data_IF_735816720430
#
_entry.id   IF_735816720430
#
_cell.length_a   1.000
_cell.length_b   1.000
_cell.length_c   1.000
_cell.angle_alpha   90.00
_cell.angle_beta   90.00
_cell.angle_gamma   90.00
#
_symmetry.space_group_name_H-M   'P 1'
#
loop_
_entity.id
_entity.type
_entity.pdbx_description
1 polymer ?
#
# COMPACT_ATOMS: atom_id res chain seq x y z
N UNK A 1 -71.39 -0.87 49.59
CA UNK A 1 -70.72 -0.42 47.98
C UNK A 1 -71.36 -1.11 46.75
N UNK A 2 -72.53 -0.12 46.68
CA UNK A 2 -73.11 -0.77 45.18
C UNK A 2 -72.37 -1.40 43.89
N UNK A 3 -72.83 -2.69 43.14
CA UNK A 3 -72.18 -3.62 42.00
C UNK A 3 -72.22 -2.14 41.22
N UNK A 4 -72.88 -1.27 40.99
CA UNK A 4 -72.57 -0.33 40.01
C UNK A 4 -71.01 0.87 40.26
N UNK A 5 -70.61 0.88 41.73
CA UNK A 5 -69.26 1.67 42.47
C UNK A 5 -67.89 0.62 42.11
N UNK A 6 -68.28 -0.83 42.15
CA UNK A 6 -67.37 -1.76 41.63
C UNK A 6 -66.58 -1.50 40.39
N UNK A 7 -67.94 -1.59 39.66
CA UNK A 7 -67.75 -1.61 38.04
C UNK A 7 -66.74 -0.30 37.60
N UNK A 8 -67.60 0.75 38.31
CA UNK A 8 -66.66 2.15 37.74
C UNK A 8 -65.37 2.53 38.50
N UNK A 9 -64.87 1.05 39.44
CA UNK A 9 -63.40 1.63 39.73
C UNK A 9 -62.67 0.55 38.93
N UNK A 10 -63.50 -0.43 38.62
CA UNK A 10 -63.07 -1.77 37.84
C UNK A 10 -62.09 -1.26 36.63
N UNK A 11 -63.49 -0.65 36.26
CA UNK A 11 -63.15 0.07 34.74
C UNK A 11 -62.06 1.18 34.39
N UNK A 12 -61.90 2.42 35.76
CA UNK A 12 -61.27 3.36 35.88
C UNK A 12 -59.55 2.77 36.02
N UNK A 13 -59.53 1.61 36.89
CA UNK A 13 -58.47 1.07 37.01
C UNK A 13 -57.81 0.29 36.14
N UNK A 14 -58.62 -0.76 35.12
CA UNK A 14 -58.33 -1.15 33.49
C UNK A 14 -57.95 -0.07 32.67
N UNK A 15 -58.24 1.37 32.87
CA UNK A 15 -58.31 2.59 31.71
C UNK A 15 -56.49 2.70 32.12
N UNK A 16 -56.71 2.76 33.44
CA UNK A 16 -55.25 3.30 34.11
C UNK A 16 -53.88 2.49 33.58
N UNK A 17 -54.39 1.44 34.03
CA UNK A 17 -53.10 0.24 33.53
C UNK A 17 -52.83 -0.07 32.34
N UNK A 18 -53.85 -0.04 31.03
CA UNK A 18 -53.68 0.31 29.95
C UNK A 18 -53.11 1.41 29.21
N UNK A 19 -53.35 2.76 29.79
CA UNK A 19 -52.69 3.84 29.92
C UNK A 19 -51.30 3.77 29.78
N UNK A 20 -50.67 2.96 30.51
CA UNK A 20 -49.58 2.88 31.31
C UNK A 20 -49.11 1.96 31.10
N UNK A 21 -49.08 0.55 30.88
CA UNK A 21 -48.54 -1.10 30.34
C UNK A 21 -48.48 -0.93 28.52
N UNK A 22 -49.07 -0.16 27.99
CA UNK A 22 -48.97 -0.02 26.67
C UNK A 22 -47.90 0.24 26.12
N UNK A 23 -47.64 1.43 26.70
CA UNK A 23 -46.34 2.24 26.10
C UNK A 23 -45.35 1.73 26.40
N UNK A 24 -45.20 1.50 27.92
CA UNK A 24 -43.86 0.98 28.36
C UNK A 24 -43.97 -0.71 27.45
N UNK A 25 -44.72 -1.47 27.41
CA UNK A 25 -44.52 -2.40 25.85
C UNK A 25 -44.20 -2.44 24.66
N UNK A 26 -44.07 -1.01 24.36
CA UNK A 26 -43.45 -0.75 23.09
C UNK A 26 -42.14 0.12 23.40
N UNK A 27 -42.17 0.64 24.19
CA UNK A 27 -40.35 0.87 24.74
C UNK A 27 -39.57 -0.49 24.92
N UNK A 28 -40.25 -1.37 25.18
CA UNK A 28 -39.60 -2.99 25.55
C UNK A 28 -39.49 -3.84 24.32
N UNK A 29 -40.34 -4.00 23.75
CA UNK A 29 -40.21 -4.34 22.03
C UNK A 29 -39.39 -3.73 20.98
N UNK A 30 -39.30 -1.83 21.76
CA UNK A 30 -38.44 -1.27 20.52
C UNK A 30 -37.26 -1.82 21.11
N UNK A 31 -36.88 -1.85 22.25
CA UNK A 31 -35.24 -2.26 23.05
C UNK A 31 -34.91 -3.61 22.87
N UNK A 32 -36.16 -4.75 21.96
CA UNK A 32 -35.54 -6.05 21.75
C UNK A 32 -35.14 -5.92 20.56
N UNK A 33 -35.47 -5.08 19.88
CA UNK A 33 -35.33 -4.81 18.04
C UNK A 33 -33.91 -4.29 17.77
N UNK A 34 -33.71 -3.31 19.25
CA UNK A 34 -32.69 -2.66 18.56
C UNK A 34 -31.36 -3.28 19.29
N UNK A 35 -31.78 -4.27 20.69
CA UNK A 35 -30.51 -5.78 20.85
C UNK A 35 -30.52 -6.41 19.43
N UNK A 36 -31.40 -6.72 18.84
CA UNK A 36 -31.23 -7.54 17.39
C UNK A 36 -30.92 -7.05 15.95
N UNK A 37 -30.27 -5.75 16.35
CA UNK A 37 -29.50 -5.17 15.27
C UNK A 37 -30.54 -4.24 14.40
N UNK A 38 -31.82 -3.77 14.25
CA UNK A 38 -32.77 -3.29 13.85
C UNK A 38 -32.90 -1.81 14.65
N UNK A 39 -32.07 -0.50 14.03
CA UNK A 39 -31.98 0.99 14.65
C UNK A 39 -32.82 1.35 14.06
N UNK A 40 -34.10 0.96 13.06
CA UNK A 40 -34.80 1.49 12.20
C UNK A 40 -36.28 1.45 13.35
N UNK A 41 -36.28 1.83 14.25
CA UNK A 41 -37.49 1.87 15.48
C UNK A 41 -38.07 3.30 15.58
N UNK A 42 -39.71 3.54 15.65
CA UNK A 42 -40.01 4.10 15.89
C UNK A 42 -41.05 4.28 16.22
N UNK A 43 -40.96 4.95 17.80
CA UNK A 43 -42.32 4.68 19.28
C UNK A 43 -42.71 6.26 18.79
N UNK A 44 -44.21 5.81 18.43
CA UNK A 44 -45.42 6.75 18.32
C UNK A 44 -46.11 6.89 20.00
N UNK A 45 -45.11 7.14 20.74
CA UNK A 45 -45.77 7.59 22.06
C UNK A 45 -45.95 9.16 22.42
N UNK A 46 -47.43 9.14 22.21
CA UNK A 46 -47.95 10.92 22.44
C UNK A 46 -48.30 10.88 23.88
N UNK A 47 -47.92 10.63 25.09
CA UNK A 47 -47.81 10.90 26.27
C UNK A 47 -47.26 11.86 27.06
N UNK A 48 -47.31 12.62 27.54
CA UNK A 48 -46.73 14.19 28.65
C UNK A 48 -46.75 13.62 29.61
N UNK A 49 -46.55 12.72 29.95
CA UNK A 49 -46.04 12.12 31.08
C UNK A 49 -44.61 11.48 31.38
N UNK A 50 -44.18 10.87 32.32
CA UNK A 50 -43.33 10.37 32.48
C UNK A 50 -42.75 8.92 31.32
N UNK A 51 -43.90 8.62 30.91
CA UNK A 51 -43.57 7.61 30.37
C UNK A 51 -43.39 8.30 28.35
N UNK A 52 -44.47 9.38 28.21
CA UNK A 52 -43.73 9.93 26.90
C UNK A 52 -42.27 10.53 27.38
N UNK A 53 -41.60 10.74 28.40
CA UNK A 53 -40.55 11.44 28.79
C UNK A 53 -39.40 10.40 28.53
N UNK A 54 -39.58 9.12 28.77
CA UNK A 54 -39.04 8.03 28.43
C UNK A 54 -38.83 7.66 27.26
N UNK A 55 -40.23 7.61 26.29
CA UNK A 55 -40.00 7.30 25.24
C UNK A 55 -39.18 8.14 23.67
N UNK A 56 -39.68 9.97 24.79
CA UNK A 56 -38.54 10.57 23.79
C UNK A 56 -37.09 10.38 23.87
N UNK A 57 -36.42 9.85 25.32
CA UNK A 57 -35.26 9.94 25.27
C UNK A 57 -34.66 8.50 25.01
N UNK A 58 -35.61 7.85 24.63
CA UNK A 58 -35.13 6.65 24.07
C UNK A 58 -35.45 6.76 22.71
N UNK A 59 -36.33 7.42 21.88
CA UNK A 59 -36.42 7.45 20.72
C UNK A 59 -34.67 8.57 20.06
N UNK A 60 -34.49 9.42 21.03
CA UNK A 60 -33.30 10.08 20.77
C UNK A 60 -31.99 9.25 20.62
N UNK A 61 -31.87 8.07 21.78
CA UNK A 61 -30.70 7.70 22.04
C UNK A 61 -30.82 7.04 20.51
N UNK A 62 -31.88 6.00 20.15
CA UNK A 62 -31.80 5.43 19.12
C UNK A 62 -31.56 5.91 17.97
N UNK A 63 -31.73 7.22 17.20
CA UNK A 63 -31.53 7.75 16.31
C UNK A 63 -29.92 8.57 16.24
N UNK A 64 -29.61 8.83 17.07
CA UNK A 64 -27.83 8.83 17.91
C UNK A 64 -27.51 7.56 17.53
N UNK A 65 -27.92 6.80 18.12
CA UNK A 65 -27.12 5.39 17.51
C UNK A 65 -26.84 5.08 15.87
N UNK A 66 -27.84 5.17 15.47
CA UNK A 66 -28.25 4.83 14.08
C UNK A 66 -27.15 5.59 13.17
N UNK A 67 -27.47 7.17 13.38
CA UNK A 67 -26.87 7.73 12.62
C UNK A 67 -25.13 7.68 12.99
N UNK A 68 -25.01 7.65 14.41
CA UNK A 68 -23.24 6.72 14.47
C UNK A 68 -23.18 5.67 13.28
N UNK A 69 -23.55 4.81 13.40
CA UNK A 69 -23.49 3.80 12.78
C UNK A 69 -23.43 3.79 11.27
N UNK A 70 -24.24 4.28 10.61
CA UNK A 70 -24.48 5.19 9.71
C UNK A 70 -22.96 5.83 8.81
N UNK A 71 -22.59 6.48 9.73
CA UNK A 71 -22.06 7.26 9.32
C UNK A 71 -20.41 6.80 9.36
N UNK A 72 -20.46 5.24 10.92
CA UNK A 72 -19.13 4.81 10.57
C UNK A 72 -19.27 3.68 9.54
N UNK A 73 -19.88 3.05 8.92
CA UNK A 73 -20.26 2.54 7.82
C UNK A 73 -20.04 3.09 6.22
N UNK A 74 -20.46 4.94 6.44
CA UNK A 74 -20.11 5.34 5.21
C UNK A 74 -17.87 5.45 4.86
N UNK A 75 -17.59 5.61 6.52
CA UNK A 75 -16.18 6.33 6.00
C UNK A 75 -15.31 4.47 5.96
N UNK A 76 -16.00 3.79 6.42
CA UNK A 76 -15.36 2.10 6.08
C UNK A 76 -15.92 2.15 4.72
N UNK A 77 -16.68 2.02 4.17
CA UNK A 77 -17.27 2.15 2.49
C UNK A 77 -15.91 3.07 2.01
N UNK A 78 -15.81 3.91 2.03
CA UNK A 78 -15.00 4.83 1.00
C UNK A 78 -13.41 4.53 1.37
N UNK A 79 -13.48 3.94 2.77
CA UNK A 79 -11.78 3.65 2.90
C UNK A 79 -11.62 2.04 2.19
N UNK A 80 -12.75 1.39 2.43
CA UNK A 80 -12.63 -0.37 1.42
C UNK A 80 -12.62 0.53 -0.30
N UNK A 81 -12.75 1.61 -0.64
CA UNK A 81 -12.65 1.87 -2.02
C UNK A 81 -11.54 2.44 -2.40
N UNK A 82 -10.88 2.63 -1.31
CA UNK A 82 -9.19 3.55 -1.28
C UNK A 82 -9.70 4.80 -1.07
N UNK A 83 -10.38 5.16 -1.38
CA UNK A 83 -10.88 6.83 -0.28
C UNK A 83 -9.96 7.07 1.16
N UNK A 84 -8.78 7.96 1.52
CA UNK A 84 -8.44 8.07 2.97
C UNK A 84 -8.58 9.27 2.72
N UNK A 85 -9.25 10.16 2.10
CA UNK A 85 -9.36 11.76 2.23
C UNK A 85 -11.12 12.05 2.95
N UNK A 86 -11.23 11.11 3.22
CA UNK A 86 -13.16 11.25 4.15
C UNK A 86 -12.74 12.33 5.48
N UNK A 87 -13.88 12.37 5.43
CA UNK A 87 -14.34 12.93 7.26
C UNK A 87 -15.81 12.23 7.51
N UNK A 88 -15.97 12.18 8.93
CA UNK A 88 -17.44 12.51 9.31
C UNK A 88 -17.90 13.33 9.28
N UNK A 89 -19.16 12.78 8.33
CA UNK A 89 -20.74 13.83 8.15
C UNK A 89 -20.99 14.33 9.46
N UNK A 90 -21.16 13.25 10.72
CA UNK A 90 -21.91 13.75 11.87
C UNK A 90 -21.06 14.14 12.84
N UNK A 91 -20.01 14.39 12.96
CA UNK A 91 -18.46 14.51 13.74
C UNK A 91 -19.60 14.77 15.11
N UNK A 92 -20.55 15.39 15.43
CA UNK A 92 -21.30 16.23 17.03
C UNK A 92 -21.89 14.86 17.58
N UNK A 93 -22.31 14.00 17.18
CA UNK A 93 -23.03 13.36 17.20
C UNK A 93 -22.15 11.94 18.22
N UNK A 94 -20.83 12.34 17.90
CA UNK A 94 -19.42 11.19 18.87
C UNK A 94 -19.06 11.97 19.86
N UNK A 95 -20.30 11.97 21.00
CA UNK A 95 -20.06 12.89 22.65
C UNK A 95 -19.64 11.29 23.26
N UNK A 96 -19.12 11.88 24.05
CA UNK A 96 -18.32 11.05 25.38
C UNK A 96 -17.81 9.69 24.98
N UNK A 97 -18.06 8.60 24.82
CA UNK A 97 -17.37 7.05 24.55
C UNK A 97 -17.12 7.01 23.30
N UNK A 98 -18.25 7.41 22.81
CA UNK A 98 -18.40 7.42 21.08
C UNK A 98 -16.80 7.99 20.23
N UNK A 99 -16.78 9.18 20.77
CA UNK A 99 -15.64 10.04 20.47
C UNK A 99 -14.68 8.97 20.37
N UNK A 100 -14.53 8.16 20.85
CA UNK A 100 -12.83 6.96 20.95
C UNK A 100 -13.12 5.93 19.60
N UNK A 101 -14.10 6.14 19.21
CA UNK A 101 -14.60 4.98 17.90
C UNK A 101 -14.03 5.81 16.58
N UNK A 102 -14.05 6.96 16.75
CA UNK A 102 -13.78 8.33 15.87
C UNK A 102 -12.26 8.43 15.35
N UNK A 103 -11.89 8.60 16.62
CA UNK A 103 -10.83 8.75 17.09
C UNK A 103 -9.85 7.81 16.03
N UNK A 104 -10.20 6.55 16.93
CA UNK A 104 -9.71 5.24 16.43
C UNK A 104 -9.56 5.31 15.00
N UNK A 105 -10.89 5.24 13.83
CA UNK A 105 -11.11 5.14 12.67
C UNK A 105 -10.02 6.18 11.88
N UNK A 106 -10.26 7.53 12.28
CA UNK A 106 -9.46 8.80 11.74
C UNK A 106 -7.46 8.58 11.93
N UNK A 107 -6.87 7.39 12.78
CA UNK A 107 -6.01 7.07 13.08
C UNK A 107 -5.88 5.66 11.84
N UNK A 108 -6.63 4.87 11.99
CA UNK A 108 -6.41 3.71 10.71
C UNK A 108 -6.41 4.38 9.76
N UNK A 109 -7.18 5.54 9.30
CA UNK A 109 -7.03 5.79 8.06
C UNK A 109 -5.83 6.82 7.72
N UNK A 110 -5.36 7.25 8.26
CA UNK A 110 -4.01 8.62 8.52
C UNK A 110 -2.68 7.28 8.38
N UNK A 111 -3.01 6.24 9.17
CA UNK A 111 -1.68 5.27 9.34
C UNK A 111 -2.02 4.53 7.60
N UNK A 112 -2.93 4.27 7.24
CA UNK A 112 -3.24 3.80 5.93
C UNK A 112 -2.65 4.40 4.81
N UNK A 113 -3.32 5.57 5.35
CA UNK A 113 -2.73 7.11 3.82
C UNK A 113 -1.13 6.98 3.43
N UNK A 114 -0.79 6.89 5.00
CA UNK A 114 0.71 7.27 5.08
C UNK A 114 1.51 6.02 4.65
N UNK A 115 0.66 4.89 4.64
CA UNK A 115 1.56 3.69 3.61
C UNK A 115 1.53 3.82 2.56
N UNK A 116 0.38 4.03 2.50
CA UNK A 116 0.27 3.74 0.89
C UNK A 116 0.91 4.62 0.04
N UNK A 117 1.04 5.95 0.60
CA UNK A 117 1.95 6.95 0.31
C UNK A 117 3.79 6.69 0.26
N UNK A 118 4.00 6.04 1.61
CA UNK A 118 5.22 5.45 1.61
C UNK A 118 5.74 4.16 0.39
N UNK A 119 4.86 3.34 0.12
CA UNK A 119 4.50 2.37 -1.40
C UNK A 119 4.70 2.97 -2.49
N UNK A 120 4.20 4.32 -2.45
CA UNK A 120 4.23 4.78 -4.10
C UNK A 120 5.60 5.24 -3.79
N UNK A 121 5.86 6.09 -3.09
CA UNK A 121 7.46 6.96 -3.28
C UNK A 121 8.41 5.50 -3.67
N UNK A 122 8.52 4.29 -2.80
CA UNK A 122 9.00 2.75 -2.81
C UNK A 122 9.24 2.48 -4.71
N UNK A 123 8.05 2.43 -5.07
CA UNK A 123 7.67 1.78 -6.00
C UNK A 123 8.48 3.12 -7.00
N UNK A 124 8.18 4.03 -7.46
CA UNK A 124 8.92 5.41 -7.64
C UNK A 124 10.28 5.33 -7.82
N UNK A 125 10.83 4.68 -6.31
CA UNK A 125 12.36 4.83 -6.23
C UNK A 125 12.77 3.36 -7.19
N UNK A 126 12.07 1.98 -7.19
CA UNK A 126 12.32 1.02 -7.85
C UNK A 126 12.53 0.88 -9.02
N UNK A 127 11.48 1.85 -10.01
CA UNK A 127 11.52 1.82 -10.99
C UNK A 127 12.30 2.74 -11.85
N UNK A 128 12.78 3.74 -11.08
CA UNK A 128 14.11 5.06 -11.14
C UNK A 128 15.72 4.19 -11.21
N UNK A 129 15.60 3.07 -10.39
CA UNK A 129 16.90 1.94 -10.02
C UNK A 129 16.77 1.18 -11.24
N UNK A 130 15.73 0.46 -11.66
CA UNK A 130 15.16 -0.05 -12.90
C UNK A 130 16.06 0.24 -14.12
N UNK A 131 15.29 1.76 -14.35
CA UNK A 131 15.67 2.44 -15.59
C UNK A 131 17.07 2.56 -15.96
N UNK A 132 17.96 2.91 -14.13
CA UNK A 132 19.56 2.98 -14.26
C UNK A 132 20.53 1.71 -14.61
N UNK A 133 19.44 0.62 -14.00
CA UNK A 133 20.13 -0.75 -14.16
C UNK A 133 20.57 -1.57 -15.48
N UNK A 134 19.31 -0.67 -16.27
CA UNK A 134 18.92 -1.24 -17.62
C UNK A 134 20.19 -0.15 -18.43
N UNK A 135 19.87 0.80 -18.44
CA UNK A 135 20.84 1.79 -18.69
C UNK A 135 22.75 1.21 -18.45
N UNK A 136 23.01 0.68 -17.39
CA UNK A 136 24.07 1.01 -16.85
C UNK A 136 24.46 -1.04 -17.57
N UNK A 137 23.14 -1.40 -17.99
CA UNK A 137 24.01 -3.25 -18.56
C UNK A 137 23.68 -2.81 -19.76
N UNK A 138 23.44 -1.81 -20.51
CA UNK A 138 23.32 -1.51 -22.44
C UNK A 138 24.89 -0.76 -22.16
N UNK A 139 25.07 -0.13 -21.51
CA UNK A 139 26.51 0.60 -21.69
C UNK A 139 27.64 -0.75 -21.32
N UNK A 140 27.34 -1.63 -20.28
CA UNK A 140 28.45 -2.47 -20.01
C UNK A 140 28.47 -3.17 -21.49
N UNK A 141 27.28 -3.75 -21.80
CA UNK A 141 27.20 -4.46 -23.56
C UNK A 141 28.15 -3.95 -24.67
N UNK A 142 27.86 -2.93 -24.95
CA UNK A 142 28.21 -1.89 -25.88
C UNK A 142 30.35 -1.61 -25.59
N UNK A 143 30.63 -1.68 -23.83
CA UNK A 143 31.86 -1.37 -23.57
C UNK A 143 32.54 -2.77 -23.99
N UNK A 144 31.86 -4.12 -23.48
CA UNK A 144 32.29 -5.29 -23.66
C UNK A 144 32.73 -5.69 -25.08
N UNK A 145 31.61 -5.00 -26.41
CA UNK A 145 31.84 -5.16 -27.31
C UNK A 145 33.11 -4.65 -28.23
N UNK A 146 33.28 -3.42 -27.47
CA UNK A 146 34.54 -2.66 -28.40
C UNK A 146 35.84 -3.20 -27.41
N UNK A 147 36.28 -4.07 -26.27
CA UNK A 147 36.77 -4.81 -25.72
C UNK A 147 37.03 -5.73 -26.87
N UNK A 148 36.15 -6.67 -26.86
CA UNK A 148 36.53 -8.04 -28.14
C UNK A 148 37.26 -7.28 -29.25
N UNK A 149 36.45 -6.18 -29.89
CA UNK A 149 37.61 -5.55 -30.70
C UNK A 149 38.82 -5.29 -30.78
N UNK A 150 39.12 -4.35 -29.61
CA UNK A 150 40.50 -4.29 -29.28
C UNK A 150 41.31 -5.64 -28.82
N UNK A 151 40.75 -6.48 -28.47
CA UNK A 151 41.25 -7.61 -28.06
C UNK A 151 41.40 -8.41 -29.58
N UNK A 152 40.86 -8.30 -30.61
CA UNK A 152 41.16 -9.01 -32.27
C UNK A 152 42.11 -8.26 -32.50
N UNK A 153 42.18 -6.64 -32.76
CA UNK A 153 43.45 -6.25 -33.08
C UNK A 153 44.37 -6.52 -32.88
N UNK A 154 44.41 -6.30 -30.90
CA UNK A 154 45.72 -6.76 -30.51
C UNK A 154 46.40 -8.08 -30.54
N UNK A 155 45.44 -9.36 -30.92
CA UNK A 155 45.68 -10.72 -31.20
C UNK A 155 46.73 -10.63 -33.17
N UNK A 156 45.63 -9.73 -34.11
CA UNK A 156 46.44 -10.09 -35.44
C UNK A 156 47.96 -9.11 -35.08
N UNK A 157 48.05 -7.79 -34.29
CA UNK A 157 49.05 -6.90 -34.17
C UNK A 157 50.28 -8.02 -33.39
N UNK A 158 50.07 -9.19 -32.56
CA UNK A 158 51.18 -9.89 -31.81
C UNK A 158 51.35 -10.53 -33.37
N UNK A 159 50.50 -11.27 -33.99
CA UNK A 159 50.85 -12.12 -35.27
C UNK A 159 51.89 -11.22 -36.21
N UNK A 160 51.90 -10.61 -36.35
CA UNK A 160 52.44 -9.49 -37.40
C UNK A 160 54.09 -9.12 -36.90
N UNK A 161 53.80 -8.73 -35.07
CA UNK A 161 55.00 -8.97 -34.94
C UNK A 161 55.92 -9.81 -34.52
N UNK A 162 55.35 -11.46 -34.64
CA UNK A 162 55.65 -12.70 -34.51
C UNK A 162 56.67 -13.13 -36.00
N UNK A 163 55.99 -13.02 -37.08
CA UNK A 163 56.36 -12.46 -38.19
C UNK A 163 57.31 -11.87 -38.47
N UNK A 164 57.83 -10.77 -38.23
CA UNK A 164 58.58 -9.66 -38.14
C UNK A 164 59.96 -9.92 -37.35
N UNK A 165 59.47 -10.76 -36.44
CA UNK A 165 60.49 -11.79 -35.52
C UNK A 165 61.10 -12.94 -35.92
N UNK A 166 60.54 -13.29 -37.06
CA UNK A 166 61.17 -14.70 -37.70
C UNK A 166 61.90 -14.39 -38.73
N UNK A 167 61.31 -13.21 -39.43
CA UNK A 167 61.76 -12.54 -40.71
C UNK A 167 63.35 -11.94 -40.38
N UNK A 168 63.86 -11.21 -39.05
CA UNK A 168 64.54 -10.44 -38.45
C UNK A 168 65.29 -11.69 -38.05
N UNK A 169 65.16 -12.73 -37.67
CA UNK A 169 65.92 -14.08 -37.22
C UNK A 169 66.71 -14.41 -38.59
N UNK A 170 65.81 -14.54 -39.55
CA UNK A 170 66.26 -15.17 -41.02
C UNK A 170 67.41 -14.13 -41.12
N UNK A 171 67.47 -13.10 -41.49
CA UNK A 171 67.98 -12.74 -41.78
C UNK A 171 69.83 -12.01 -41.38
N UNK A 172 69.52 -12.00 -39.88
CA UNK A 172 70.58 -12.38 -39.39
C UNK A 172 71.38 -13.60 -39.34
N UNK A 173 71.11 -14.35 -39.73
CA UNK A 173 71.20 -15.67 -40.45
C UNK A 173 72.08 -15.72 -41.05
N UNK A 174 71.30 -15.00 -42.32
CA UNK A 174 72.22 -14.81 -43.54
C UNK A 174 73.65 -13.37 -43.28
N UNK A 175 72.92 -12.90 -42.85
CA UNK A 175 74.41 -11.81 -42.66
C UNK A 175 75.30 -12.74 -41.49
N UNK A 176 75.11 -13.53 -40.50
CA UNK A 176 76.28 -14.32 -40.25
C UNK A 176 76.52 -15.43 -41.38
N UNK A 177 76.10 -15.64 -42.12
CA UNK A 177 76.93 -16.47 -43.41
C UNK A 177 77.70 -16.40 -44.37
N UNK A 178 77.01 -15.08 -44.71
CA UNK A 178 78.05 -14.09 -45.28
C UNK A 178 79.45 -13.48 -44.95
N UNK A 179 79.24 -13.36 -43.34
CA UNK A 179 80.05 -12.29 -42.36
C UNK A 179 81.03 -13.59 -42.69
N UNK A 180 81.01 -15.11 -42.46
CA UNK A 180 81.75 -16.17 -42.77
C UNK A 180 82.58 -16.64 -43.74
N UNK A 181 81.75 -16.40 -45.00
CA UNK A 181 82.23 -16.52 -46.36
C UNK A 181 83.23 -15.43 -46.17
N UNK A 182 82.99 -14.26 -46.27
CA UNK A 182 84.12 -13.20 -46.41
C UNK A 182 84.90 -13.34 -45.81
N UNK A 183 85.20 -13.69 -43.97
CA UNK A 183 86.16 -14.64 -43.55
C UNK A 183 87.10 -15.27 -44.34
N UNK A 184 86.64 -16.41 -44.85
CA UNK A 184 87.23 -17.47 -45.56
C UNK A 184 87.99 -17.28 -46.45
N UNK A 185 87.25 -16.26 -47.40
CA UNK A 185 87.90 -15.17 -49.15
C UNK A 185 88.86 -14.60 -48.00
N UNK A 186 89.00 -14.08 -47.33
CA UNK A 186 90.16 -13.57 -46.60
C UNK A 186 91.53 -14.25 -46.72
N UNK A 187 91.03 -15.11 -45.21
CA UNK A 187 92.11 -16.43 -45.40
C UNK A 187 92.76 -17.07 -46.56
N UNK A 188 91.84 -17.42 -47.20
CA UNK A 188 92.56 -17.57 -48.77
C UNK A 188 93.78 -16.85 -49.48
N UNK A 189 92.93 -15.35 -49.50
CA UNK A 189 94.01 -14.56 -50.08
C UNK A 189 94.85 -13.97 -49.57
N UNK A 190 95.14 -13.78 -48.06
CA UNK A 190 96.11 -14.04 -47.24
C UNK A 190 97.13 -15.19 -47.70
N UNK A 191 97.03 -16.33 -47.70
CA UNK A 191 97.45 -17.47 -48.36
C UNK A 191 98.21 -17.56 -49.76
N UNK A 192 97.65 -17.01 -50.75
CA UNK A 192 98.09 -16.66 -51.89
C UNK A 192 98.90 -15.82 -51.85
N UNK A 193 99.68 -14.53 -50.69
CA UNK A 193 100.61 -13.60 -51.01
C UNK A 193 101.67 -13.87 -50.21
#
# INVERSE_FOLDING_TARGET
LSVASLLVLLLVVTAVLRKMLVPIRAVVSAADEIASGNLDVHLDIRSQDEIGQLAQSFQAMTENLRAIIQDISYLLNEMSDGNFRIRSKDRERYIGDYNQILLSIRRINYTLSDTLSQINNAADHVSSGSEQVASGAQALAQGATEQASAVEELAATTSDILNHVQKSAEHARDASDKAAMVSQEIAESNQKM
#
